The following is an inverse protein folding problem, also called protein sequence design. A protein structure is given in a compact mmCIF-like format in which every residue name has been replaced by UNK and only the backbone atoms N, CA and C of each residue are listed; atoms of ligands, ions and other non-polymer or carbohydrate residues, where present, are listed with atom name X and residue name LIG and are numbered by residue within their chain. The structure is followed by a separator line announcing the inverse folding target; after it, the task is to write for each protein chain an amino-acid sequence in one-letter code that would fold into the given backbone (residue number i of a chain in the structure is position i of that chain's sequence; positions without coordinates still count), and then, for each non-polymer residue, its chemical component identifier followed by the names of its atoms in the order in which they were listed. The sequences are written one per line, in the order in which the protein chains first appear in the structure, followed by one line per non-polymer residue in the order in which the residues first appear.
data_IF_028010220846
#
_entry.id   IF_028010220846
#
_cell.length_a   1.000
_cell.length_b   1.000
_cell.length_c   1.000
_cell.angle_alpha   90.00
_cell.angle_beta   90.00
_cell.angle_gamma   90.00
#
_symmetry.space_group_name_H-M   'P 1'
#
loop_
_entity.id
_entity.type
_entity.pdbx_description
1 polymer ?
2 non-polymer ?
3 non-polymer ?
4 non-polymer ?
5 water ?
#
# COMPACT_ATOMS: atom_id res chain seq x y z
N UNK A 1 21.40 -15.97 -5.31
CA UNK A 1 20.12 -16.66 -4.92
C UNK A 1 19.07 -15.62 -4.46
N UNK A 2 19.46 -14.80 -3.48
CA UNK A 2 18.82 -13.51 -3.16
C UNK A 2 17.30 -13.31 -3.12
N UNK A 3 16.82 -12.21 -3.75
CA UNK A 3 15.35 -11.91 -3.71
C UNK A 3 14.44 -13.05 -4.22
N UNK A 4 14.91 -13.82 -5.21
CA UNK A 4 14.13 -14.98 -5.67
C UNK A 4 13.93 -16.06 -4.59
N UNK A 5 14.86 -16.18 -3.63
CA UNK A 5 14.63 -17.08 -2.48
C UNK A 5 13.37 -16.75 -1.66
N UNK A 6 13.12 -15.46 -1.45
CA UNK A 6 11.98 -15.00 -0.68
C UNK A 6 10.73 -15.22 -1.53
N UNK A 7 10.84 -15.06 -2.85
CA UNK A 7 9.72 -15.37 -3.73
C UNK A 7 9.42 -16.87 -3.61
N UNK A 8 10.47 -17.68 -3.67
CA UNK A 8 10.27 -19.16 -3.60
C UNK A 8 9.56 -19.58 -2.33
N UNK A 9 9.94 -18.94 -1.21
CA UNK A 9 9.32 -19.22 0.06
C UNK A 9 7.81 -18.94 0.02
N UNK A 10 7.43 -17.86 -0.64
CA UNK A 10 6.00 -17.57 -0.79
C UNK A 10 5.28 -18.51 -1.74
N UNK A 11 5.96 -18.94 -2.79
CA UNK A 11 5.40 -19.91 -3.69
C UNK A 11 5.15 -21.26 -2.98
N UNK A 12 6.15 -21.72 -2.20
CA UNK A 12 6.01 -22.93 -1.43
C UNK A 12 4.85 -22.87 -0.47
N UNK A 13 4.75 -21.76 0.25
CA UNK A 13 3.67 -21.56 1.20
C UNK A 13 2.33 -21.69 0.48
N UNK A 14 2.21 -21.07 -0.67
CA UNK A 14 0.93 -21.09 -1.40
C UNK A 14 0.59 -22.50 -1.96
N UNK A 15 1.63 -23.20 -2.44
CA UNK A 15 1.44 -24.57 -2.95
C UNK A 15 0.96 -25.47 -1.81
N UNK A 16 1.55 -25.32 -0.62
CA UNK A 16 1.14 -26.10 0.56
C UNK A 16 -0.35 -25.93 0.87
N UNK A 17 -0.85 -24.69 0.81
CA UNK A 17 -2.26 -24.44 1.02
C UNK A 17 -3.08 -25.05 -0.12
N UNK A 18 -2.66 -24.80 -1.35
CA UNK A 18 -3.39 -25.25 -2.54
C UNK A 18 -3.60 -26.77 -2.58
N UNK A 19 -2.57 -27.52 -2.21
CA UNK A 19 -2.62 -28.95 -2.27
C UNK A 19 -2.85 -29.60 -0.95
N UNK A 20 -2.71 -28.85 0.15
CA UNK A 20 -2.94 -29.38 1.49
C UNK A 20 -1.93 -30.50 1.80
N UNK A 21 -0.65 -30.23 1.51
CA UNK A 21 0.44 -31.19 1.71
C UNK A 21 1.54 -30.48 2.48
N UNK A 22 2.43 -31.29 3.03
CA UNK A 22 3.61 -30.79 3.74
C UNK A 22 4.72 -30.56 2.73
N UNK A 23 5.83 -29.97 3.17
CA UNK A 23 6.88 -29.60 2.22
C UNK A 23 7.64 -30.80 1.63
N UNK A 24 7.86 -31.85 2.42
CA UNK A 24 8.60 -33.02 1.93
C UNK A 24 7.81 -33.69 0.80
N UNK A 25 6.50 -33.83 1.00
CA UNK A 25 5.59 -34.39 -0.01
C UNK A 25 5.60 -33.52 -1.27
N UNK A 26 5.59 -32.20 -1.08
CA UNK A 26 5.73 -31.27 -2.21
C UNK A 26 7.07 -31.44 -2.94
N UNK A 27 8.18 -31.42 -2.20
CA UNK A 27 9.54 -31.47 -2.82
C UNK A 27 9.82 -32.71 -3.71
N UNK A 28 9.33 -33.85 -3.23
CA UNK A 28 9.45 -35.10 -3.99
C UNK A 28 8.57 -35.18 -5.25
N UNK A 29 7.54 -34.34 -5.34
CA UNK A 29 6.66 -34.40 -6.50
C UNK A 29 7.26 -33.89 -7.83
N UNK A 30 8.24 -32.97 -7.78
CA UNK A 30 8.82 -32.47 -9.05
C UNK A 30 7.84 -31.65 -9.89
N UNK A 31 6.99 -30.93 -9.20
CA UNK A 31 5.98 -30.12 -9.85
C UNK A 31 6.65 -29.09 -10.72
N UNK A 32 6.03 -28.80 -11.84
CA UNK A 32 6.45 -27.72 -12.69
C UNK A 32 5.55 -26.54 -12.43
N UNK A 33 6.11 -25.50 -11.81
CA UNK A 33 5.31 -24.37 -11.30
C UNK A 33 5.63 -23.15 -12.13
N UNK A 34 4.60 -22.48 -12.60
CA UNK A 34 4.73 -21.19 -13.25
C UNK A 34 4.26 -20.14 -12.24
N UNK A 35 5.10 -19.16 -11.98
CA UNK A 35 4.75 -18.13 -11.04
C UNK A 35 4.18 -16.97 -11.79
N UNK A 36 3.64 -16.04 -11.00
CA UNK A 36 3.04 -14.82 -11.54
C UNK A 36 4.04 -13.71 -11.83
N UNK A 37 5.25 -13.87 -11.30
CA UNK A 37 6.26 -12.85 -11.40
C UNK A 37 6.48 -12.45 -12.88
N UNK A 38 6.56 -11.16 -13.15
CA UNK A 38 6.90 -10.63 -14.45
C UNK A 38 8.36 -10.22 -14.40
N UNK A 39 9.21 -10.86 -15.21
CA UNK A 39 10.64 -10.52 -15.10
C UNK A 39 10.97 -9.08 -15.29
N UNK A 40 10.26 -8.43 -16.18
CA UNK A 40 10.51 -7.02 -16.45
C UNK A 40 10.19 -6.19 -15.21
N UNK A 41 9.08 -6.53 -14.53
CA UNK A 41 8.72 -5.79 -13.27
C UNK A 41 9.69 -6.11 -12.15
N UNK A 42 10.02 -7.38 -12.04
CA UNK A 42 10.97 -7.83 -11.01
C UNK A 42 12.32 -7.20 -11.15
N UNK A 43 12.87 -7.20 -12.38
CA UNK A 43 14.16 -6.55 -12.64
C UNK A 43 14.12 -5.05 -12.31
N UNK A 44 13.01 -4.39 -12.64
CA UNK A 44 12.86 -2.93 -12.38
C UNK A 44 12.87 -2.69 -10.87
N UNK A 45 12.18 -3.53 -10.12
CA UNK A 45 12.13 -3.34 -8.65
C UNK A 45 13.51 -3.55 -8.03
N UNK A 46 14.18 -4.65 -8.42
CA UNK A 46 15.51 -4.96 -7.90
C UNK A 46 16.54 -3.89 -8.22
N UNK A 47 16.51 -3.42 -9.46
CA UNK A 47 17.37 -2.31 -9.87
C UNK A 47 17.13 -1.01 -9.09
N UNK A 48 15.86 -0.71 -8.88
CA UNK A 48 15.49 0.52 -8.18
C UNK A 48 15.97 0.46 -6.74
N UNK A 49 15.73 -0.67 -6.07
CA UNK A 49 16.17 -0.81 -4.68
C UNK A 49 17.70 -0.68 -4.61
N UNK A 50 18.42 -1.32 -5.52
CA UNK A 50 19.88 -1.30 -5.50
C UNK A 50 20.37 0.14 -5.69
N UNK A 51 19.78 0.83 -6.65
CA UNK A 51 20.15 2.17 -7.00
C UNK A 51 19.95 3.11 -5.81
N UNK A 52 18.76 3.12 -5.25
CA UNK A 52 18.41 4.11 -4.23
C UNK A 52 18.91 3.79 -2.82
N UNK A 53 19.25 2.54 -2.54
CA UNK A 53 19.90 2.20 -1.23
C UNK A 53 21.42 2.19 -1.34
N UNK A 54 21.96 2.40 -2.53
CA UNK A 54 23.42 2.44 -2.71
C UNK A 54 24.03 3.61 -1.94
N UNK A 55 25.02 3.28 -1.14
CA UNK A 55 25.79 4.24 -0.39
C UNK A 55 25.06 4.71 0.85
N UNK A 56 23.90 4.10 1.15
CA UNK A 56 23.16 4.43 2.35
C UNK A 56 23.60 3.54 3.50
N UNK A 57 23.10 3.86 4.69
CA UNK A 57 23.38 3.11 5.90
C UNK A 57 23.20 1.63 5.59
N UNK A 58 24.18 0.79 5.93
CA UNK A 58 23.97 -0.63 5.65
C UNK A 58 22.83 -1.31 6.42
N UNK A 59 22.31 -0.67 7.48
CA UNK A 59 21.11 -1.11 8.19
C UNK A 59 19.77 -0.73 7.50
N UNK A 60 19.84 0.13 6.48
CA UNK A 60 18.63 0.49 5.74
C UNK A 60 18.08 -0.72 4.99
N UNK A 61 16.76 -0.82 4.95
CA UNK A 61 16.08 -1.90 4.25
C UNK A 61 14.97 -1.33 3.40
N UNK A 62 14.58 -2.08 2.37
CA UNK A 62 13.40 -1.73 1.56
C UNK A 62 12.56 -2.96 1.27
N UNK A 63 11.30 -2.74 0.95
CA UNK A 63 10.45 -3.79 0.42
C UNK A 63 9.54 -3.22 -0.67
N UNK A 64 9.32 -4.01 -1.73
CA UNK A 64 8.51 -3.60 -2.87
C UNK A 64 7.60 -4.76 -3.27
N UNK A 65 6.31 -4.50 -3.40
CA UNK A 65 5.38 -5.48 -3.95
C UNK A 65 4.52 -4.82 -5.01
N UNK A 66 4.44 -5.46 -6.20
CA UNK A 66 3.63 -4.99 -7.28
C UNK A 66 2.60 -6.06 -7.62
N UNK A 67 1.33 -5.65 -7.69
CA UNK A 67 0.22 -6.54 -7.97
C UNK A 67 -0.59 -6.07 -9.17
N UNK A 68 -0.98 -7.03 -10.02
CA UNK A 68 -1.88 -6.80 -11.13
C UNK A 68 -3.33 -6.63 -10.64
N UNK A 69 -3.91 -5.42 -10.73
CA UNK A 69 -5.27 -5.25 -10.27
C UNK A 69 -6.33 -6.07 -11.01
N UNK A 70 -5.99 -6.51 -12.24
CA UNK A 70 -6.94 -7.33 -13.00
C UNK A 70 -7.22 -8.69 -12.37
N UNK A 71 -6.27 -9.19 -11.62
CA UNK A 71 -6.41 -10.55 -11.10
C UNK A 71 -5.74 -10.91 -9.80
N UNK A 72 -5.02 -9.98 -9.17
CA UNK A 72 -4.34 -10.30 -7.89
C UNK A 72 -2.98 -10.90 -8.03
N UNK A 73 -2.50 -11.07 -9.27
CA UNK A 73 -1.19 -11.71 -9.52
C UNK A 73 -0.05 -10.84 -9.00
N UNK A 74 0.88 -11.45 -8.29
CA UNK A 74 2.06 -10.75 -7.85
C UNK A 74 3.08 -10.69 -8.98
N UNK A 75 3.34 -9.48 -9.46
CA UNK A 75 4.23 -9.23 -10.57
C UNK A 75 5.66 -8.93 -10.19
N UNK A 76 5.85 -8.32 -9.02
CA UNK A 76 7.19 -8.03 -8.54
C UNK A 76 7.14 -8.13 -7.02
N UNK A 77 8.21 -8.62 -6.45
CA UNK A 77 8.27 -8.90 -5.01
C UNK A 77 9.73 -8.89 -4.56
N UNK A 78 10.07 -7.84 -3.80
CA UNK A 78 11.34 -7.68 -3.21
C UNK A 78 11.12 -7.59 -1.71
N UNK A 79 11.55 -8.59 -0.97
CA UNK A 79 11.51 -8.52 0.51
C UNK A 79 12.86 -8.39 1.19
N UNK A 80 13.92 -8.35 0.40
CA UNK A 80 15.26 -8.38 0.94
C UNK A 80 16.20 -9.11 -0.01
N UNK A 81 17.49 -8.98 0.23
CA UNK A 81 18.49 -9.65 -0.65
C UNK A 81 19.02 -10.96 -0.09
N UNK A 82 18.48 -11.44 1.04
CA UNK A 82 18.94 -12.70 1.64
C UNK A 82 17.79 -13.73 1.49
N UNK A 83 18.00 -14.71 0.60
CA UNK A 83 17.09 -15.87 0.42
C UNK A 83 16.69 -16.57 1.71
N UNK A 84 17.65 -16.63 2.65
CA UNK A 84 17.53 -17.29 3.94
C UNK A 84 17.32 -16.31 5.12
N UNK A 85 17.01 -15.05 4.82
CA UNK A 85 16.90 -14.04 5.83
C UNK A 85 15.45 -13.54 5.88
N UNK A 86 15.30 -12.39 6.47
CA UNK A 86 14.00 -11.88 6.88
C UNK A 86 13.33 -11.33 5.66
N UNK A 87 12.01 -11.50 5.56
CA UNK A 87 11.22 -11.00 4.43
C UNK A 87 10.50 -9.72 4.89
N UNK A 88 11.05 -8.58 4.53
CA UNK A 88 10.44 -7.27 4.89
C UNK A 88 9.13 -6.92 4.20
N UNK A 89 8.77 -7.66 3.14
CA UNK A 89 7.48 -7.53 2.50
C UNK A 89 6.35 -8.21 3.28
N UNK A 90 6.72 -9.02 4.26
CA UNK A 90 5.81 -9.72 5.13
C UNK A 90 5.80 -9.21 6.56
N UNK A 91 6.68 -8.27 6.88
CA UNK A 91 6.80 -7.74 8.23
C UNK A 91 5.63 -6.88 8.60
N UNK A 92 5.19 -6.93 9.85
CA UNK A 92 4.14 -5.96 10.28
C UNK A 92 4.74 -4.58 10.51
N UNK A 93 4.30 -3.61 9.72
CA UNK A 93 4.87 -2.31 9.70
C UNK A 93 3.83 -1.20 9.87
N UNK A 94 4.17 -0.13 10.57
CA UNK A 94 3.30 1.05 10.59
C UNK A 94 3.34 1.71 9.21
N UNK A 95 2.17 2.11 8.73
CA UNK A 95 1.99 2.67 7.37
C UNK A 95 1.93 4.19 7.29
N UNK A 96 1.76 4.84 8.46
CA UNK A 96 1.64 6.27 8.49
C UNK A 96 0.50 6.71 7.59
N UNK A 97 0.71 7.84 6.92
CA UNK A 97 -0.35 8.51 6.17
C UNK A 97 -0.82 7.74 4.96
N UNK A 98 -0.15 6.66 4.57
CA UNK A 98 -0.64 5.87 3.44
C UNK A 98 -1.95 5.20 3.81
N UNK A 99 -2.26 5.12 5.11
CA UNK A 99 -3.49 4.49 5.55
C UNK A 99 -4.69 5.44 5.45
N UNK A 100 -4.45 6.76 5.21
CA UNK A 100 -5.54 7.70 5.15
C UNK A 100 -6.57 7.37 4.06
N UNK A 101 -6.10 6.74 2.99
CA UNK A 101 -6.99 6.43 1.86
C UNK A 101 -8.14 5.58 2.33
N UNK A 102 -7.94 4.78 3.39
CA UNK A 102 -9.06 3.93 3.86
C UNK A 102 -10.08 4.73 4.64
N UNK A 103 -9.65 5.79 5.31
CA UNK A 103 -10.61 6.73 5.89
C UNK A 103 -11.42 7.40 4.80
N UNK A 104 -10.79 7.72 3.68
CA UNK A 104 -11.52 8.32 2.57
C UNK A 104 -12.50 7.36 1.92
N UNK A 105 -12.08 6.11 1.77
CA UNK A 105 -13.02 5.08 1.35
C UNK A 105 -14.24 5.07 2.26
N UNK A 106 -14.00 4.97 3.55
CA UNK A 106 -15.07 4.88 4.52
C UNK A 106 -16.04 6.09 4.42
N UNK A 107 -15.47 7.26 4.27
CA UNK A 107 -16.23 8.47 4.19
C UNK A 107 -17.14 8.44 2.95
N UNK A 108 -16.56 8.15 1.81
CA UNK A 108 -17.29 8.15 0.56
C UNK A 108 -18.42 7.13 0.63
N UNK A 109 -18.18 5.99 1.30
CA UNK A 109 -19.20 4.95 1.44
C UNK A 109 -20.43 5.46 2.27
N UNK A 110 -20.23 6.47 3.10
CA UNK A 110 -21.26 7.07 3.93
C UNK A 110 -21.85 8.32 3.34
N UNK A 111 -21.46 8.64 2.11
CA UNK A 111 -22.02 9.79 1.42
C UNK A 111 -21.39 11.08 1.85
N UNK A 112 -20.12 11.02 2.23
CA UNK A 112 -19.29 12.18 2.53
C UNK A 112 -18.29 12.24 1.35
N UNK A 113 -18.47 13.25 0.50
CA UNK A 113 -17.73 13.24 -0.75
C UNK A 113 -16.49 14.10 -0.75
N UNK A 114 -15.85 14.17 -1.92
CA UNK A 114 -14.52 14.84 -2.02
C UNK A 114 -14.55 16.30 -1.67
N UNK A 115 -15.71 16.95 -1.82
CA UNK A 115 -15.85 18.35 -1.52
C UNK A 115 -16.23 18.70 -0.09
N UNK A 116 -16.33 17.70 0.79
CA UNK A 116 -16.63 17.90 2.21
C UNK A 116 -15.52 18.74 2.83
N UNK A 117 -15.89 19.88 3.42
CA UNK A 117 -14.90 20.83 3.97
C UNK A 117 -14.64 20.51 5.41
N UNK A 118 -13.35 20.40 5.75
CA UNK A 118 -12.88 20.01 7.09
C UNK A 118 -11.90 21.04 7.64
N UNK A 119 -12.00 21.36 8.94
CA UNK A 119 -11.04 22.26 9.55
C UNK A 119 -9.69 21.54 9.69
N UNK A 120 -8.58 22.22 9.36
CA UNK A 120 -7.26 21.62 9.50
C UNK A 120 -6.46 22.09 10.71
N UNK A 121 -7.11 22.84 11.59
CA UNK A 121 -6.41 23.36 12.74
C UNK A 121 -5.98 22.24 13.69
N UNK A 122 -4.99 22.51 14.54
CA UNK A 122 -4.58 21.47 15.47
C UNK A 122 -5.70 21.10 16.45
N UNK A 123 -5.60 19.90 16.98
CA UNK A 123 -6.54 19.47 18.03
C UNK A 123 -5.94 18.39 18.87
N UNK A 124 -6.57 18.16 20.02
CA UNK A 124 -6.16 17.11 20.97
C UNK A 124 -7.30 16.12 21.07
N UNK A 125 -7.01 14.82 20.89
CA UNK A 125 -8.03 13.78 20.92
C UNK A 125 -7.55 12.67 21.81
N UNK A 126 -8.37 12.32 22.80
CA UNK A 126 -7.99 11.33 23.81
C UNK A 126 -6.68 11.67 24.50
N UNK A 127 -6.45 12.95 24.70
CA UNK A 127 -5.21 13.44 25.28
C UNK A 127 -4.00 13.48 24.42
N UNK A 128 -4.11 13.13 23.15
CA UNK A 128 -2.99 13.09 22.24
C UNK A 128 -3.08 14.30 21.33
N UNK A 129 -1.97 15.04 21.25
CA UNK A 129 -1.92 16.19 20.41
C UNK A 129 -1.80 15.80 18.93
N UNK A 130 -2.73 16.25 18.08
CA UNK A 130 -2.71 15.95 16.66
C UNK A 130 -2.26 17.22 15.92
N UNK A 131 -1.19 17.09 15.14
CA UNK A 131 -0.65 18.23 14.42
C UNK A 131 -0.19 17.74 13.04
N UNK A 132 0.07 18.74 12.19
CA UNK A 132 0.58 18.49 10.85
C UNK A 132 2.04 18.82 10.79
N UNK A 133 2.77 18.09 9.94
CA UNK A 133 4.23 18.34 9.78
C UNK A 133 4.47 19.80 9.45
N UNK A 134 5.44 20.40 10.15
CA UNK A 134 5.80 21.82 10.06
C UNK A 134 4.62 22.76 10.28
N UNK A 135 3.63 22.34 11.07
CA UNK A 135 2.41 23.11 11.29
C UNK A 135 1.65 23.56 10.05
N UNK A 136 1.86 22.86 8.94
CA UNK A 136 1.14 23.08 7.68
C UNK A 136 -0.37 22.95 7.93
N UNK A 137 -1.17 23.75 7.24
CA UNK A 137 -2.61 23.56 7.22
C UNK A 137 -3.20 24.22 6.00
N UNK A 138 -4.52 24.20 5.90
CA UNK A 138 -5.19 24.81 4.76
C UNK A 138 -6.29 25.74 5.23
N UNK A 139 -6.29 26.13 6.51
CA UNK A 139 -7.49 26.69 7.15
C UNK A 139 -8.58 25.61 7.14
N UNK A 140 -9.62 25.80 6.34
CA UNK A 140 -10.67 24.78 6.12
C UNK A 140 -10.59 24.46 4.62
N UNK A 141 -10.46 23.18 4.27
CA UNK A 141 -10.37 22.75 2.83
C UNK A 141 -11.03 21.40 2.70
N UNK A 142 -11.27 20.99 1.49
CA UNK A 142 -11.91 19.72 1.29
C UNK A 142 -11.01 18.52 1.56
N UNK A 143 -11.67 17.38 1.72
CA UNK A 143 -10.94 16.16 2.05
C UNK A 143 -10.04 15.61 0.91
N UNK A 144 -10.27 15.97 -0.32
CA UNK A 144 -9.32 15.67 -1.39
C UNK A 144 -8.02 16.48 -1.28
N UNK A 145 -8.16 17.78 -1.02
CA UNK A 145 -7.01 18.65 -0.80
C UNK A 145 -6.25 18.21 0.45
N UNK A 146 -6.97 17.85 1.52
CA UNK A 146 -6.30 17.39 2.74
C UNK A 146 -5.58 16.06 2.53
N UNK A 147 -6.02 15.25 1.59
CA UNK A 147 -5.32 13.99 1.33
C UNK A 147 -3.98 14.31 0.64
N UNK A 148 -4.05 15.16 -0.38
CA UNK A 148 -2.84 15.56 -1.13
C UNK A 148 -1.83 16.20 -0.18
N UNK A 149 -2.27 17.13 0.66
CA UNK A 149 -1.36 17.81 1.59
C UNK A 149 -0.99 16.95 2.80
N UNK A 150 -1.70 15.84 2.93
CA UNK A 150 -1.55 14.86 3.98
C UNK A 150 -1.69 15.48 5.37
N UNK A 151 -2.85 16.10 5.55
CA UNK A 151 -3.11 16.76 6.82
C UNK A 151 -3.63 15.79 7.86
N UNK A 152 -2.85 15.53 8.90
CA UNK A 152 -3.26 14.63 10.00
C UNK A 152 -4.51 15.14 10.71
N UNK A 153 -4.56 16.45 10.93
CA UNK A 153 -5.65 17.03 11.73
C UNK A 153 -6.97 16.82 10.98
N UNK A 154 -6.98 17.13 9.68
CA UNK A 154 -8.19 17.03 8.89
C UNK A 154 -8.69 15.58 8.82
N UNK A 155 -7.75 14.64 8.66
CA UNK A 155 -8.10 13.22 8.54
C UNK A 155 -8.59 12.67 9.90
N UNK A 156 -8.03 13.15 11.01
CA UNK A 156 -8.58 12.82 12.34
C UNK A 156 -10.02 13.29 12.46
N UNK A 157 -10.30 14.54 12.08
CA UNK A 157 -11.67 15.03 12.12
C UNK A 157 -12.57 14.25 11.16
N UNK A 158 -12.06 13.89 9.99
CA UNK A 158 -12.89 13.13 9.08
C UNK A 158 -13.26 11.76 9.69
N UNK A 159 -12.26 11.09 10.27
CA UNK A 159 -12.53 9.81 10.94
C UNK A 159 -13.55 9.97 12.04
N UNK A 160 -13.45 11.01 12.86
CA UNK A 160 -14.40 11.20 13.94
C UNK A 160 -15.84 11.47 13.45
N UNK A 161 -15.97 12.01 12.26
CA UNK A 161 -17.28 12.28 11.65
C UNK A 161 -17.95 11.00 11.19
N UNK A 162 -17.16 9.98 10.83
CA UNK A 162 -17.75 8.75 10.38
C UNK A 162 -18.61 8.04 11.41
N UNK A 163 -19.72 7.47 10.96
CA UNK A 163 -20.43 6.47 11.74
C UNK A 163 -19.50 5.31 11.93
N UNK A 164 -19.22 4.99 13.19
CA UNK A 164 -18.25 3.92 13.54
C UNK A 164 -16.87 4.41 13.81
N UNK A 165 -16.54 5.66 13.46
CA UNK A 165 -15.24 6.23 13.81
C UNK A 165 -14.09 5.34 13.34
N UNK A 166 -13.13 5.04 14.23
CA UNK A 166 -11.97 4.29 13.75
C UNK A 166 -12.34 2.88 13.27
N UNK A 167 -13.42 2.29 13.81
CA UNK A 167 -13.88 1.00 13.31
C UNK A 167 -14.28 1.08 11.84
N UNK A 168 -14.83 2.21 11.42
CA UNK A 168 -15.23 2.33 9.99
C UNK A 168 -14.02 2.41 9.10
N UNK A 169 -12.93 2.97 9.60
CA UNK A 169 -11.66 2.99 8.84
C UNK A 169 -11.10 1.56 8.71
N UNK A 170 -11.15 0.82 9.81
CA UNK A 170 -10.71 -0.57 9.80
C UNK A 170 -11.56 -1.42 8.86
N UNK A 171 -12.88 -1.23 8.92
CA UNK A 171 -13.79 -1.95 8.03
C UNK A 171 -13.44 -1.72 6.56
N UNK A 172 -13.28 -0.45 6.20
CA UNK A 172 -12.91 -0.13 4.82
C UNK A 172 -11.59 -0.75 4.38
N UNK A 173 -10.60 -0.70 5.28
CA UNK A 173 -9.28 -1.20 4.96
C UNK A 173 -9.33 -2.70 4.80
N UNK A 174 -10.00 -3.38 5.74
CA UNK A 174 -10.20 -4.81 5.58
C UNK A 174 -10.95 -5.20 4.31
N UNK A 175 -12.00 -4.48 4.00
CA UNK A 175 -12.79 -4.74 2.79
C UNK A 175 -11.96 -4.51 1.52
N UNK A 176 -11.06 -3.55 1.54
CA UNK A 176 -10.17 -3.28 0.40
C UNK A 176 -9.14 -4.37 0.16
N UNK A 177 -8.89 -5.21 1.19
CA UNK A 177 -7.90 -6.28 1.13
C UNK A 177 -6.81 -6.22 2.14
N UNK A 178 -6.81 -5.30 3.11
CA UNK A 178 -5.86 -5.40 4.23
C UNK A 178 -6.21 -6.65 4.97
N UNK A 179 -5.31 -7.63 5.03
CA UNK A 179 -5.68 -8.93 5.58
C UNK A 179 -6.04 -8.80 7.05
N UNK A 180 -6.97 -9.64 7.48
CA UNK A 180 -7.46 -9.67 8.86
C UNK A 180 -6.46 -10.27 9.86
N UNK A 181 -5.49 -11.03 9.35
CA UNK A 181 -4.43 -11.60 10.13
C UNK A 181 -3.23 -11.89 9.28
N UNK A 182 -2.08 -11.99 9.94
CA UNK A 182 -0.86 -12.42 9.32
C UNK A 182 0.06 -12.90 10.42
N UNK A 183 1.18 -13.53 10.04
CA UNK A 183 1.87 -14.16 11.14
C UNK A 183 2.51 -13.08 12.00
N UNK A 184 2.25 -13.12 13.29
CA UNK A 184 2.59 -12.05 14.20
C UNK A 184 1.31 -11.49 14.84
N UNK A 185 0.25 -11.45 14.04
CA UNK A 185 -0.91 -10.58 14.33
C UNK A 185 -2.20 -11.31 13.99
N UNK A 186 -2.86 -11.84 15.02
CA UNK A 186 -4.07 -12.64 14.82
C UNK A 186 -5.28 -11.83 14.45
N UNK A 187 -5.30 -10.58 14.87
CA UNK A 187 -6.40 -9.70 14.52
C UNK A 187 -5.88 -8.29 14.18
N UNK A 188 -5.77 -8.01 12.91
CA UNK A 188 -5.19 -6.71 12.49
C UNK A 188 -6.16 -5.55 12.77
N UNK A 189 -5.59 -4.37 12.96
CA UNK A 189 -6.36 -3.14 13.13
C UNK A 189 -7.32 -3.23 14.35
N UNK A 190 -6.80 -3.80 15.43
CA UNK A 190 -7.55 -4.13 16.65
C UNK A 190 -6.67 -3.74 17.83
N UNK A 191 -7.14 -2.82 18.66
CA UNK A 191 -6.31 -2.34 19.76
C UNK A 191 -6.01 -3.45 20.74
N UNK A 192 -7.04 -4.23 21.10
CA UNK A 192 -6.87 -5.31 22.08
C UNK A 192 -6.22 -6.55 21.49
N UNK A 193 -6.01 -6.58 20.17
CA UNK A 193 -5.35 -7.69 19.54
C UNK A 193 -6.25 -8.90 19.47
N UNK A 194 -7.55 -8.75 19.81
CA UNK A 194 -8.51 -9.85 19.90
C UNK A 194 -9.72 -9.70 18.96
N UNK A 195 -9.76 -8.66 18.16
CA UNK A 195 -10.89 -8.37 17.34
C UNK A 195 -11.71 -7.19 17.78
N UNK A 196 -11.36 -6.59 18.92
CA UNK A 196 -11.97 -5.34 19.30
C UNK A 196 -11.63 -4.17 18.38
N UNK A 197 -12.25 -3.00 18.64
CA UNK A 197 -12.05 -1.89 17.72
C UNK A 197 -10.62 -1.37 17.71
N UNK A 198 -10.22 -0.71 16.63
CA UNK A 198 -8.99 0.08 16.65
C UNK A 198 -9.18 1.35 17.45
N UNK A 199 -8.08 1.94 17.90
CA UNK A 199 -8.18 3.27 18.43
C UNK A 199 -7.96 4.28 17.32
N UNK A 200 -8.05 5.54 17.67
CA UNK A 200 -8.00 6.62 16.69
C UNK A 200 -6.75 6.67 15.87
N UNK A 201 -5.65 6.14 16.35
CA UNK A 201 -4.41 6.15 15.57
C UNK A 201 -4.41 5.40 14.24
N UNK A 202 -5.45 4.60 14.04
CA UNK A 202 -5.59 3.84 12.80
C UNK A 202 -5.46 4.78 11.61
N UNK A 203 -6.07 5.98 11.66
CA UNK A 203 -6.09 6.84 10.48
C UNK A 203 -4.71 7.37 10.13
N UNK A 204 -3.83 7.42 11.10
CA UNK A 204 -2.45 7.79 10.89
C UNK A 204 -1.52 6.60 10.75
N UNK A 205 -2.09 5.44 10.41
CA UNK A 205 -1.33 4.29 10.07
C UNK A 205 -0.50 3.72 11.19
N UNK A 206 -1.00 3.79 12.43
CA UNK A 206 -0.23 3.36 13.58
C UNK A 206 -0.26 1.84 13.81
N UNK A 207 -1.19 1.12 13.19
CA UNK A 207 -1.25 -0.31 13.27
C UNK A 207 -0.30 -0.96 12.29
N UNK A 208 0.08 -2.21 12.56
CA UNK A 208 0.95 -2.95 11.68
C UNK A 208 0.21 -3.54 10.53
N UNK A 209 0.76 -3.35 9.33
CA UNK A 209 0.25 -3.88 8.10
C UNK A 209 1.46 -4.32 7.25
N UNK A 210 1.25 -5.23 6.31
CA UNK A 210 2.40 -5.67 5.47
C UNK A 210 2.39 -4.87 4.16
N UNK A 211 3.57 -4.78 3.55
CA UNK A 211 3.73 -4.13 2.26
C UNK A 211 2.82 -4.85 1.25
N UNK A 212 2.77 -6.21 1.28
CA UNK A 212 1.87 -6.89 0.36
C UNK A 212 0.41 -6.52 0.55
N UNK A 213 -0.03 -6.30 1.79
CA UNK A 213 -1.42 -5.89 2.07
C UNK A 213 -1.68 -4.53 1.42
N UNK A 214 -0.75 -3.61 1.54
CA UNK A 214 -0.96 -2.26 0.98
C UNK A 214 -1.04 -2.31 -0.59
N UNK A 215 -0.17 -3.11 -1.21
CA UNK A 215 -0.22 -3.23 -2.65
C UNK A 215 -1.54 -3.82 -3.10
N UNK A 216 -1.99 -4.83 -2.35
CA UNK A 216 -3.25 -5.51 -2.67
C UNK A 216 -4.45 -4.59 -2.48
N UNK A 217 -4.53 -3.89 -1.35
CA UNK A 217 -5.63 -2.99 -1.11
C UNK A 217 -5.72 -1.85 -2.13
N UNK A 218 -4.59 -1.29 -2.49
CA UNK A 218 -4.54 -0.23 -3.52
C UNK A 218 -4.88 -0.83 -4.92
N UNK A 219 -4.55 -2.13 -5.13
CA UNK A 219 -4.99 -2.83 -6.38
C UNK A 219 -6.51 -2.86 -6.47
N UNK A 220 -7.20 -3.04 -5.34
CA UNK A 220 -8.64 -3.06 -5.34
C UNK A 220 -9.18 -1.70 -5.78
N UNK A 221 -8.55 -0.63 -5.30
CA UNK A 221 -8.89 0.71 -5.76
C UNK A 221 -8.66 0.87 -7.28
N UNK A 222 -7.51 0.38 -7.73
CA UNK A 222 -7.10 0.47 -9.15
C UNK A 222 -8.08 -0.26 -10.06
N UNK A 223 -8.69 -1.31 -9.48
CA UNK A 223 -9.71 -2.15 -10.21
C UNK A 223 -11.15 -1.66 -10.00
N UNK A 224 -11.32 -0.39 -9.58
CA UNK A 224 -12.67 0.18 -9.42
C UNK A 224 -13.45 -0.58 -8.37
N UNK A 225 -12.74 -1.07 -7.33
CA UNK A 225 -13.36 -1.66 -6.15
C UNK A 225 -13.44 -3.16 -6.15
N UNK A 226 -12.88 -3.80 -7.18
CA UNK A 226 -12.90 -5.28 -7.30
C UNK A 226 -11.59 -5.82 -6.70
N UNK A 227 -11.76 -6.70 -5.69
CA UNK A 227 -10.71 -7.33 -4.98
C UNK A 227 -10.45 -8.72 -5.54
N UNK A 228 -9.14 -9.05 -5.65
CA UNK A 228 -8.66 -10.41 -5.96
C UNK A 228 -7.62 -10.80 -4.96
N UNK A 229 -7.72 -11.99 -4.35
CA UNK A 229 -6.66 -12.40 -3.40
C UNK A 229 -5.28 -12.42 -4.05
N UNK A 230 -4.29 -11.85 -3.38
CA UNK A 230 -2.95 -11.89 -3.99
C UNK A 230 -2.43 -13.31 -4.09
N UNK A 231 -1.74 -13.58 -5.17
CA UNK A 231 -1.20 -14.95 -5.34
C UNK A 231 0.00 -14.91 -6.22
N UNK A 232 0.85 -15.92 -6.01
CA UNK A 232 2.14 -16.06 -6.64
C UNK A 232 2.19 -17.19 -7.69
N UNK A 233 1.22 -18.09 -7.64
CA UNK A 233 1.21 -19.29 -8.49
C UNK A 233 0.18 -19.09 -9.60
N UNK A 234 0.67 -19.16 -10.83
CA UNK A 234 -0.10 -19.05 -12.06
C UNK A 234 -0.54 -20.43 -12.57
N UNK A 235 0.34 -21.41 -12.50
CA UNK A 235 0.00 -22.73 -13.11
C UNK A 235 0.87 -23.78 -12.46
N UNK A 236 0.32 -24.99 -12.34
CA UNK A 236 1.10 -26.11 -11.79
C UNK A 236 0.81 -27.33 -12.67
N UNK A 237 1.91 -27.97 -13.12
CA UNK A 237 1.76 -29.18 -14.00
C UNK A 237 2.66 -30.21 -13.35
N UNK A 238 2.18 -31.46 -13.34
CA UNK A 238 3.03 -32.51 -12.81
C UNK A 238 4.29 -32.71 -13.64
N UNK A 239 5.25 -33.39 -13.04
CA UNK A 239 6.50 -33.68 -13.68
C UNK A 239 6.26 -34.48 -14.98
N UNK A 240 5.25 -35.33 -14.95
CA UNK A 240 4.93 -36.11 -16.14
C UNK A 240 3.81 -35.49 -17.01
N UNK A 241 3.45 -34.24 -16.77
CA UNK A 241 2.68 -33.49 -17.76
C UNK A 241 1.20 -33.29 -17.59
N UNK A 242 0.69 -33.67 -16.44
CA UNK A 242 -0.71 -33.44 -16.07
C UNK A 242 -0.93 -32.06 -15.39
N UNK A 243 -1.80 -31.23 -15.97
CA UNK A 243 -2.15 -29.97 -15.37
C UNK A 243 -2.91 -30.18 -14.07
N UNK A 244 -2.44 -29.55 -13.01
CA UNK A 244 -3.03 -29.67 -11.67
C UNK A 244 -3.72 -28.38 -11.20
N UNK A 245 -3.29 -27.25 -11.73
CA UNK A 245 -3.86 -25.96 -11.35
C UNK A 245 -3.53 -24.97 -12.45
N UNK A 246 -4.50 -24.13 -12.80
CA UNK A 246 -4.24 -23.06 -13.76
C UNK A 246 -5.09 -21.88 -13.37
N UNK A 247 -4.47 -20.77 -12.95
CA UNK A 247 -5.23 -19.56 -12.62
C UNK A 247 -5.98 -18.95 -13.80
N UNK A 248 -5.61 -19.28 -15.04
CA UNK A 248 -6.29 -18.69 -16.19
C UNK A 248 -7.61 -19.39 -16.56
N UNK A 249 -8.07 -20.39 -15.80
CA UNK A 249 -9.32 -21.12 -16.14
C UNK A 249 -10.29 -21.20 -14.96
N UNK A 254 -13.34 -12.15 -9.16
CA UNK A 254 -13.13 -11.11 -8.10
C UNK A 254 -14.36 -10.82 -7.26
N UNK A 255 -14.23 -9.91 -6.29
CA UNK A 255 -15.30 -9.56 -5.38
C UNK A 255 -15.44 -8.02 -5.41
N UNK A 256 -16.64 -7.51 -5.68
CA UNK A 256 -16.88 -6.06 -5.65
C UNK A 256 -16.94 -5.56 -4.19
N UNK A 257 -15.78 -5.34 -3.59
CA UNK A 257 -15.70 -4.99 -2.17
C UNK A 257 -16.02 -3.51 -1.85
N UNK A 258 -15.65 -2.62 -2.74
CA UNK A 258 -15.84 -1.20 -2.61
C UNK A 258 -16.64 -0.75 -3.85
N UNK A 259 -17.64 0.11 -3.67
CA UNK A 259 -18.39 0.49 -4.88
C UNK A 259 -17.49 1.21 -5.89
N UNK A 260 -17.71 0.91 -7.16
CA UNK A 260 -16.96 1.54 -8.24
C UNK A 260 -16.91 3.06 -8.09
N UNK A 261 -18.07 3.68 -7.82
CA UNK A 261 -18.12 5.14 -7.74
C UNK A 261 -17.22 5.65 -6.61
N UNK A 262 -17.19 4.91 -5.51
CA UNK A 262 -16.32 5.25 -4.40
C UNK A 262 -14.88 5.11 -4.80
N UNK A 263 -14.51 3.96 -5.32
CA UNK A 263 -13.11 3.71 -5.65
C UNK A 263 -12.60 4.76 -6.67
N UNK A 264 -13.40 5.07 -7.67
CA UNK A 264 -12.98 5.99 -8.74
C UNK A 264 -12.82 7.45 -8.21
N UNK A 265 -13.61 7.81 -7.19
CA UNK A 265 -13.42 9.10 -6.50
C UNK A 265 -12.12 9.11 -5.67
N UNK A 266 -11.83 7.98 -4.99
CA UNK A 266 -10.57 7.89 -4.26
C UNK A 266 -9.36 8.07 -5.27
N UNK A 267 -9.44 7.37 -6.39
CA UNK A 267 -8.47 7.54 -7.47
C UNK A 267 -8.30 8.99 -7.83
N UNK A 268 -9.44 9.67 -8.06
CA UNK A 268 -9.41 11.04 -8.49
C UNK A 268 -8.62 11.89 -7.44
N UNK A 269 -8.91 11.69 -6.18
CA UNK A 269 -8.16 12.42 -5.13
C UNK A 269 -6.68 12.18 -5.10
N UNK A 270 -6.27 10.95 -5.49
CA UNK A 270 -4.88 10.49 -5.44
C UNK A 270 -4.11 10.85 -6.70
N UNK A 271 -4.81 11.18 -7.78
CA UNK A 271 -4.12 11.45 -9.08
C UNK A 271 -3.01 12.47 -9.01
N UNK A 272 -3.21 13.59 -8.27
CA UNK A 272 -2.15 14.63 -8.30
C UNK A 272 -0.96 14.29 -7.39
N UNK A 273 -1.09 13.22 -6.58
CA UNK A 273 -0.13 13.04 -5.46
C UNK A 273 1.27 12.59 -5.88
N UNK A 274 1.45 11.78 -6.91
CA UNK A 274 2.82 11.43 -7.30
C UNK A 274 3.66 12.71 -7.64
N UNK A 275 3.02 13.59 -8.39
CA UNK A 275 3.66 14.86 -8.73
C UNK A 275 3.83 15.82 -7.58
N UNK A 276 2.81 15.93 -6.74
CA UNK A 276 2.89 16.72 -5.54
C UNK A 276 4.01 16.27 -4.61
N UNK A 277 4.26 14.96 -4.58
CA UNK A 277 5.26 14.33 -3.76
C UNK A 277 6.65 14.45 -4.39
N UNK A 278 7.10 15.70 -4.49
CA UNK A 278 8.43 16.04 -4.98
C UNK A 278 8.66 15.52 -6.40
N UNK A 279 7.65 15.75 -7.24
CA UNK A 279 7.75 15.52 -8.69
C UNK A 279 8.01 14.09 -9.11
N UNK A 280 7.30 13.12 -8.54
CA UNK A 280 7.49 11.73 -8.89
C UNK A 280 6.43 11.18 -9.82
N UNK A 281 5.92 12.05 -10.68
CA UNK A 281 5.03 11.65 -11.83
C UNK A 281 5.76 10.55 -12.62
N UNK A 282 5.02 9.57 -13.11
CA UNK A 282 5.59 8.48 -13.87
C UNK A 282 6.04 9.02 -15.24
N UNK A 283 6.98 8.30 -15.84
CA UNK A 283 7.54 8.70 -17.11
C UNK A 283 6.53 8.75 -18.27
N UNK A 284 6.79 9.64 -19.23
CA UNK A 284 6.07 9.65 -20.50
C UNK A 284 4.63 10.10 -20.37
N UNK A 285 4.36 10.95 -19.36
CA UNK A 285 3.01 11.44 -19.09
C UNK A 285 2.03 10.45 -18.56
N UNK A 286 2.53 9.34 -18.04
CA UNK A 286 1.63 8.32 -17.58
C UNK A 286 0.95 8.75 -16.27
N UNK A 287 -0.38 8.75 -16.24
CA UNK A 287 -1.13 9.10 -15.03
C UNK A 287 -0.94 8.01 -13.96
N UNK A 288 -1.10 8.42 -12.71
CA UNK A 288 -1.04 7.48 -11.62
C UNK A 288 -1.87 8.01 -10.44
N UNK A 289 -2.07 7.17 -9.44
CA UNK A 289 -2.77 7.53 -8.22
C UNK A 289 -1.92 7.02 -7.10
N UNK A 290 -1.52 7.87 -6.16
CA UNK A 290 -0.54 7.50 -5.16
C UNK A 290 -0.74 8.16 -3.83
N UNK A 291 -0.07 7.64 -2.81
CA UNK A 291 -0.11 8.25 -1.49
C UNK A 291 1.19 7.90 -0.75
N UNK A 292 1.81 8.93 -0.20
CA UNK A 292 3.00 8.78 0.61
C UNK A 292 2.63 8.55 2.08
N UNK A 293 3.58 8.05 2.84
CA UNK A 293 3.48 8.01 4.31
C UNK A 293 4.82 8.17 4.97
N UNK A 294 4.85 8.78 6.15
CA UNK A 294 6.09 8.91 6.92
C UNK A 294 5.69 8.81 8.40
N UNK A 295 6.22 7.81 9.09
CA UNK A 295 5.96 7.63 10.54
C UNK A 295 7.01 8.32 11.40
N UNK A 296 6.57 8.65 12.62
CA UNK A 296 7.44 9.23 13.62
C UNK A 296 8.25 8.18 14.35
N UNK A 297 9.52 8.53 14.61
CA UNK A 297 10.36 7.75 15.44
C UNK A 297 10.12 8.15 16.91
N UNK A 298 9.58 7.22 17.68
CA UNK A 298 9.28 7.51 19.12
C UNK A 298 8.47 8.80 19.33
N UNK A 299 8.97 9.64 20.22
CA UNK A 299 8.40 10.94 20.47
C UNK A 299 9.39 11.96 20.00
N UNK A 300 10.25 11.60 19.04
CA UNK A 300 11.31 12.49 18.54
C UNK A 300 10.76 13.30 17.37
N UNK A 301 11.62 14.17 16.81
CA UNK A 301 11.24 14.93 15.60
C UNK A 301 11.60 14.18 14.29
N UNK A 302 12.14 12.98 14.42
CA UNK A 302 12.67 12.21 13.30
C UNK A 302 11.71 11.10 12.83
N UNK A 303 12.05 10.46 11.71
CA UNK A 303 11.18 9.54 10.98
C UNK A 303 11.60 8.10 11.24
N UNK A 304 10.70 7.16 11.04
CA UNK A 304 10.96 5.77 11.27
C UNK A 304 10.73 4.91 10.07
N UNK A 305 9.59 5.08 9.42
CA UNK A 305 9.21 4.31 8.23
C UNK A 305 8.77 5.31 7.17
N UNK A 306 9.09 5.00 5.94
CA UNK A 306 8.75 5.86 4.82
C UNK A 306 8.12 5.04 3.73
N UNK A 307 7.00 5.49 3.19
CA UNK A 307 6.23 4.75 2.24
C UNK A 307 5.83 5.53 0.97
N UNK A 308 5.73 4.84 -0.15
CA UNK A 308 5.00 5.33 -1.29
C UNK A 308 4.22 4.15 -1.84
N UNK A 309 2.89 4.33 -1.95
CA UNK A 309 2.01 3.32 -2.54
C UNK A 309 1.18 3.94 -3.65
N UNK A 310 1.19 3.35 -4.84
CA UNK A 310 0.39 3.92 -5.89
C UNK A 310 0.29 3.01 -7.10
N UNK A 311 -0.63 3.38 -7.97
CA UNK A 311 -1.09 2.50 -9.04
C UNK A 311 -1.46 3.19 -10.33
N UNK A 312 -1.52 2.36 -11.40
CA UNK A 312 -2.26 2.61 -12.58
C UNK A 312 -3.33 1.53 -12.62
N UNK A 313 -4.22 1.55 -13.62
CA UNK A 313 -5.22 0.47 -13.65
C UNK A 313 -4.62 -0.94 -13.83
N UNK A 314 -3.37 -1.02 -14.28
CA UNK A 314 -2.72 -2.29 -14.61
C UNK A 314 -1.60 -2.71 -13.63
N UNK A 315 -1.27 -1.90 -12.63
CA UNK A 315 -0.23 -2.25 -11.68
C UNK A 315 -0.31 -1.39 -10.44
N UNK A 316 -0.31 -2.08 -9.29
CA UNK A 316 -0.30 -1.42 -7.99
C UNK A 316 0.93 -1.78 -7.25
N UNK A 317 1.72 -0.77 -6.87
CA UNK A 317 3.01 -1.02 -6.23
C UNK A 317 3.10 -0.26 -4.88
N UNK A 318 3.48 -1.02 -3.84
CA UNK A 318 3.76 -0.47 -2.54
C UNK A 318 5.28 -0.57 -2.26
N UNK A 319 5.82 0.50 -1.69
CA UNK A 319 7.22 0.56 -1.29
C UNK A 319 7.31 1.09 0.12
N UNK A 320 8.12 0.38 0.90
CA UNK A 320 8.51 0.76 2.26
C UNK A 320 10.04 0.86 2.30
N UNK A 321 10.51 1.88 3.00
CA UNK A 321 11.89 1.98 3.40
C UNK A 321 11.94 2.16 4.91
N UNK A 322 12.88 1.49 5.57
CA UNK A 322 13.09 1.63 7.03
C UNK A 322 14.43 1.06 7.39
N UNK A 323 14.59 0.68 8.64
CA UNK A 323 15.83 0.06 9.07
C UNK A 323 15.61 -1.33 9.59
N UNK A 324 16.69 -2.12 9.64
CA UNK A 324 16.53 -3.53 9.91
C UNK A 324 15.93 -3.84 11.31
N UNK A 325 16.30 -3.08 12.34
CA UNK A 325 15.70 -3.26 13.68
C UNK A 325 14.57 -2.30 14.00
N UNK A 326 14.33 -1.32 13.14
CA UNK A 326 13.23 -0.43 13.30
C UNK A 326 13.28 0.42 14.54
N UNK A 327 14.48 0.73 14.99
CA UNK A 327 14.76 1.41 16.27
C UNK A 327 15.77 2.56 16.10
N UNK A 328 15.86 3.16 14.91
CA UNK A 328 16.77 4.29 14.71
C UNK A 328 16.11 5.25 13.71
N UNK A 329 16.20 6.56 13.94
CA UNK A 329 15.73 7.49 12.95
C UNK A 329 16.24 7.19 11.56
N UNK A 330 15.39 7.41 10.58
CA UNK A 330 15.67 7.06 9.22
C UNK A 330 16.22 8.26 8.48
N UNK A 331 17.49 8.20 8.07
CA UNK A 331 18.16 9.33 7.40
C UNK A 331 19.04 8.86 6.27
N UNK A 332 19.37 9.78 5.37
CA UNK A 332 20.24 9.48 4.23
C UNK A 332 21.68 9.49 4.70
N UNK A 333 22.62 9.16 3.83
CA UNK A 333 24.04 9.17 4.15
C UNK A 333 24.53 10.60 4.50
N UNK A 334 23.87 11.62 3.94
CA UNK A 334 24.14 13.02 4.17
C UNK A 334 23.40 13.63 5.37
N UNK A 335 22.73 12.79 6.12
CA UNK A 335 21.99 13.20 7.28
C UNK A 335 20.55 13.63 7.14
N UNK A 336 20.03 13.67 5.91
CA UNK A 336 18.73 14.18 5.62
C UNK A 336 17.63 13.20 6.03
N UNK A 337 16.58 13.71 6.64
CA UNK A 337 15.51 12.84 7.03
C UNK A 337 14.93 12.18 5.76
N UNK A 338 14.51 10.93 5.86
CA UNK A 338 13.83 10.22 4.75
C UNK A 338 12.34 10.27 4.97
N UNK A 339 11.63 10.89 4.01
CA UNK A 339 10.16 10.89 3.99
C UNK A 339 9.62 10.03 2.86
N UNK A 340 8.33 9.74 2.86
CA UNK A 340 7.68 9.00 1.77
C UNK A 340 7.99 9.55 0.38
N UNK A 341 8.07 10.87 0.29
CA UNK A 341 8.41 11.57 -0.97
C UNK A 341 9.85 11.49 -1.39
N UNK A 342 10.70 10.88 -0.57
CA UNK A 342 12.09 10.69 -0.86
C UNK A 342 12.36 9.32 -1.44
N UNK A 343 13.28 8.58 -0.83
CA UNK A 343 13.66 7.25 -1.39
C UNK A 343 12.51 6.30 -1.73
N UNK A 344 11.42 6.23 -0.91
CA UNK A 344 10.37 5.28 -1.31
C UNK A 344 9.69 5.68 -2.62
N UNK A 345 9.51 6.99 -2.85
CA UNK A 345 8.94 7.49 -4.11
C UNK A 345 9.91 7.32 -5.26
N UNK A 346 11.23 7.47 -5.02
CA UNK A 346 12.23 7.20 -6.05
C UNK A 346 12.13 5.74 -6.51
N UNK A 347 12.02 4.80 -5.54
CA UNK A 347 11.95 3.39 -5.85
C UNK A 347 10.62 3.06 -6.55
N UNK A 348 9.54 3.58 -6.02
CA UNK A 348 8.18 3.35 -6.56
C UNK A 348 8.13 3.81 -8.04
N UNK A 349 8.58 5.04 -8.29
CA UNK A 349 8.55 5.59 -9.65
C UNK A 349 9.38 4.73 -10.61
N UNK A 350 10.58 4.38 -10.18
CA UNK A 350 11.49 3.60 -11.02
C UNK A 350 10.95 2.20 -11.27
N UNK A 351 10.35 1.62 -10.25
CA UNK A 351 9.76 0.28 -10.41
C UNK A 351 8.59 0.35 -11.38
N UNK A 352 7.72 1.36 -11.17
CA UNK A 352 6.53 1.50 -12.02
C UNK A 352 6.90 1.78 -13.48
N UNK A 353 7.79 2.73 -13.67
CA UNK A 353 8.25 3.14 -15.01
C UNK A 353 8.85 1.91 -15.74
N UNK A 354 9.73 1.19 -15.04
CA UNK A 354 10.32 0.00 -15.59
C UNK A 354 9.35 -1.13 -15.91
N UNK A 355 8.43 -1.40 -14.98
CA UNK A 355 7.51 -2.49 -15.13
C UNK A 355 6.54 -2.23 -16.25
N UNK A 356 6.18 -0.97 -16.48
CA UNK A 356 5.15 -0.59 -17.45
C UNK A 356 5.74 -0.10 -18.80
N UNK A 357 7.07 -0.01 -18.87
CA UNK A 357 7.76 0.40 -20.09
C UNK A 357 7.28 -0.46 -21.27
N UNK A 358 6.93 0.22 -22.36
CA UNK A 358 6.47 -0.42 -23.57
C UNK A 358 4.97 -0.65 -23.60
N UNK A 359 4.23 -0.28 -22.56
CA UNK A 359 2.81 -0.34 -22.55
C UNK A 359 2.20 1.05 -22.71
N UNK A 360 1.06 1.15 -23.35
CA UNK A 360 0.43 2.44 -23.58
C UNK A 360 -0.08 3.03 -22.27
N UNK A 361 -0.19 4.35 -22.25
CA UNK A 361 -0.67 5.06 -21.05
C UNK A 361 -2.16 4.91 -20.89
N UNK A 362 -2.58 4.44 -19.72
CA UNK A 362 -4.00 4.35 -19.40
C UNK A 362 -4.52 5.57 -18.63
N UNK A 363 -5.79 5.88 -18.82
CA UNK A 363 -6.44 6.96 -18.05
C UNK A 363 -7.39 6.30 -17.08
N UNK A 364 -7.65 7.01 -16.00
CA UNK A 364 -8.53 6.47 -14.97
C UNK A 364 -10.01 6.67 -15.31
N UNK A 365 -10.88 5.81 -14.75
CA UNK A 365 -12.30 5.96 -15.03
C UNK A 365 -12.85 7.26 -14.49
N UNK A 366 -13.72 7.91 -15.26
CA UNK A 366 -14.30 9.16 -14.83
C UNK A 366 -15.16 8.90 -13.59
N UNK A 367 -14.94 9.67 -12.53
CA UNK A 367 -15.78 9.38 -11.34
C UNK A 367 -17.17 9.96 -11.48
N UNK A 368 -18.13 9.32 -10.83
CA UNK A 368 -19.53 9.79 -10.82
C UNK A 368 -19.82 10.30 -9.43
N UNK A 369 -20.98 10.93 -9.24
CA UNK A 369 -21.27 11.66 -8.02
C UNK A 369 -21.30 10.76 -6.78
N UNK A 370 -20.53 11.12 -5.75
CA UNK A 370 -20.63 10.49 -4.44
C UNK A 370 -20.57 11.61 -3.43
N UNK A 371 -21.54 11.61 -2.51
CA UNK A 371 -21.64 12.69 -1.51
C UNK A 371 -21.88 14.06 -2.14
N UNK A 372 -22.41 14.08 -3.36
CA UNK A 372 -22.68 15.32 -4.08
C UNK A 372 -21.57 15.81 -5.02
N UNK A 373 -20.45 15.13 -5.04
CA UNK A 373 -19.27 15.53 -5.83
C UNK A 373 -18.81 14.41 -6.74
N UNK A 374 -18.47 14.80 -7.98
CA UNK A 374 -17.87 13.84 -8.93
C UNK A 374 -16.45 14.29 -9.16
N UNK A 375 -15.50 13.56 -8.63
CA UNK A 375 -14.11 13.94 -8.70
C UNK A 375 -13.75 15.17 -7.84
N UNK A 376 -12.52 15.61 -7.99
CA UNK A 376 -11.94 16.67 -7.12
C UNK A 376 -12.59 17.97 -7.53
N UNK A 377 -13.14 18.76 -6.56
CA UNK A 377 -13.74 20.05 -6.91
C UNK A 377 -12.76 20.98 -7.58
N UNK A 378 -13.16 21.63 -8.68
CA UNK A 378 -12.18 22.56 -9.25
C UNK A 378 -11.94 23.72 -8.28
N UNK A 379 -10.71 24.26 -8.21
CA UNK A 379 -10.55 25.35 -7.23
C UNK A 379 -11.17 26.67 -7.76
N UNK A 380 -11.63 27.57 -6.85
CA UNK A 380 -12.09 28.94 -7.19
C UNK A 380 -11.27 29.71 -8.25
X LIG B 1 1.77 -6.72 17.98
X LIG B 1 1.41 -7.67 19.07
X LIG B 1 2.66 -8.36 19.64
X LIG B 1 3.43 -9.06 18.59
X LIG B 1 3.84 -8.09 17.55
X LIG B 1 2.58 -7.43 16.95
X LIG B 1 4.61 -9.74 19.16
X LIG B 1 0.52 -6.12 17.43
X LIG B 1 0.81 -4.98 16.46
X LIG B 1 -0.54 -4.04 16.12
X LIG B 1 -0.21 -3.03 15.13
X LIG B 1 -1.21 -3.46 17.29
X LIG B 1 -1.44 -4.98 15.41
X LIG C 1 5.76 13.72 13.68
X LIG C 1 6.93 13.87 14.41
X LIG C 1 8.12 13.37 13.93
X LIG C 1 8.18 12.72 12.71
X LIG C 1 7.04 12.56 11.96
X LIG C 1 5.81 13.08 12.44
X LIG C 1 4.63 12.97 11.74
X LIG C 1 4.68 12.56 10.39
X LIG C 1 3.33 12.82 9.76
X LIG C 1 2.60 13.69 10.20
X LIG C 1 3.06 12.04 8.73
X LIG C 1 1.83 12.18 7.96
X LIG C 1 1.55 10.89 7.31
X LIG C 1 2.39 9.98 7.12
X LIG C 1 1.90 13.29 6.81
X LIG C 1 2.20 12.49 5.67
X LIG C 1 3.12 14.48 6.87
X LIG C 1 4.07 13.93 5.53
X LIG C 1 5.56 13.97 5.88
X LIG C 1 3.90 14.77 4.28
X LIG C 1 3.60 12.49 5.34
X LIG C 1 3.80 11.82 4.01
X LIG C 1 2.80 11.83 3.22
X LIG C 1 4.89 11.26 3.81
X LIG D 1 6.53 0.71 15.78
X LIG D 1 6.36 -0.66 16.12
X LIG D 1 5.52 -1.31 15.05
X LIG D 1 4.21 -1.44 15.57
X LIG E 1 -2.17 1.70 18.96
X LIG E 1 -1.62 1.29 17.70
X LIG E 1 -0.96 -0.08 17.85
X LIG E 1 0.06 -0.02 18.86
#
# INVERSE_FOLDING_TARGET
KGPNGLIERQVTRELLELFNIDEQTLNTQGLVVTTTIDPQAQRAAEKAVAKYLDGQDPDMRAAVVSIDPHNGAVRAYYGGDNANGFDFAQAGLQTGSSFKVFALVAALEQGIGLGYQVDSSPLTVDGIKITNVEGEGCGTCNIAEALKMSLNTSYYRLMLKLNGGPQAVADAAHQAGIASSFPGVAHTLSEDGKGGPPNNGIVLGQYQTRVIDMASAYATLAASGIYHPPHFVQKVVSANGQVLFDASTADNTGDQRIPKAVADNVTAAMEPIAGYSRGHNLAGGRDSAAKTGTTQFGDTTANKDAWMVGYTPSLSTAVWVGTVKGDEPLVTASGAAIYGSGLPSDIWKATMDGALKGTSNETFPKPTEVGGYAGVPPPPPPPEVPPSETVIQPTVEIAPGITIPIGPPTTITLAPPPPAPPAATPTPPP
EPE N1 C2 C3 N4 C5 C6 C7 C9 C10 S O1S O2S O3S
35P C24 C23 C22 C21 C20 C19 O1 C2 C3 O18 N4 C5 C6 O17 C8 N7 S11 C10 C12 C15 C9 C13 O14 O16
PEG O2 C3 C4 O4
PEG O2 C3 C4 O4
#
